data_IF_565577759952
#
_entry.id   IF_565577759952
#
_cell.length_a   1.000
_cell.length_b   1.000
_cell.length_c   1.000
_cell.angle_alpha   90.00
_cell.angle_beta   90.00
_cell.angle_gamma   90.00
#
_symmetry.space_group_name_H-M   'P 1'
#
loop_
_entity.id
_entity.type
_entity.pdbx_description
1 polymer ?
#
# COMPACT_ATOMS: atom_id res chain seq x y z
N UNK A 1 72.80 -24.83 -24.49
CA UNK A 1 72.03 -24.17 -23.01
C UNK A 1 70.76 -23.67 -22.78
N UNK A 2 70.02 -24.55 -22.32
CA UNK A 2 70.00 -26.20 -21.86
C UNK A 2 68.97 -26.89 -22.22
N UNK A 3 68.75 -28.18 -22.50
CA UNK A 3 68.53 -29.61 -22.48
C UNK A 3 67.69 -29.32 -21.03
N UNK A 4 67.13 -30.00 -20.65
CA UNK A 4 66.57 -31.71 -20.88
C UNK A 4 65.31 -32.11 -19.70
N UNK A 5 64.59 -33.15 -20.51
CA UNK A 5 64.11 -34.38 -19.95
C UNK A 5 62.95 -34.30 -18.29
N UNK A 6 62.25 -34.80 -18.11
CA UNK A 6 61.00 -35.59 -18.60
C UNK A 6 60.15 -36.14 -17.55
N UNK A 7 59.65 -37.29 -17.55
CA UNK A 7 58.33 -37.77 -16.66
C UNK A 7 57.24 -37.70 -16.36
N UNK A 8 56.59 -38.85 -16.03
CA UNK A 8 54.72 -38.86 -15.65
C UNK A 8 54.21 -39.83 -14.60
N UNK A 9 53.19 -39.45 -14.23
CA UNK A 9 52.02 -40.01 -14.18
C UNK A 9 52.08 -40.59 -12.91
N UNK A 10 51.11 -41.14 -11.66
CA UNK A 10 50.11 -41.72 -12.55
C UNK A 10 49.26 -41.23 -11.43
N UNK A 11 47.69 -42.14 -11.43
CA UNK A 11 46.65 -41.29 -10.80
C UNK A 11 45.79 -41.89 -9.54
N UNK A 12 45.32 -41.75 -8.43
CA UNK A 12 44.49 -42.43 -7.55
C UNK A 12 42.97 -41.74 -6.61
N UNK A 13 41.99 -42.57 -6.13
CA UNK A 13 40.81 -42.56 -6.05
C UNK A 13 40.50 -41.76 -4.63
N UNK A 14 39.02 -41.16 -5.13
CA UNK A 14 37.62 -40.48 -4.20
C UNK A 14 37.98 -41.01 -2.75
N UNK A 15 37.05 -40.45 -1.85
CA UNK A 15 35.82 -40.87 -1.76
C UNK A 15 34.75 -39.34 -0.67
N UNK A 16 33.83 -39.02 -1.30
CA UNK A 16 33.03 -38.31 -1.08
C UNK A 16 32.41 -37.86 0.35
N UNK A 17 31.49 -36.98 1.21
CA UNK A 17 30.12 -36.70 1.07
C UNK A 17 29.88 -35.40 0.11
N UNK A 18 28.66 -34.99 -0.07
CA UNK A 18 27.36 -34.69 -0.51
C UNK A 18 27.30 -33.34 0.99
N UNK A 19 27.26 -31.79 0.67
CA UNK A 19 26.43 -31.16 1.09
C UNK A 19 25.77 -30.26 0.22
N UNK A 20 24.44 -30.70 -0.26
CA UNK A 20 23.44 -29.96 -1.13
C UNK A 20 23.05 -28.23 -0.25
N UNK A 21 23.74 -27.56 -0.39
CA UNK A 21 22.89 -26.18 0.37
C UNK A 21 21.95 -25.99 -0.58
N UNK A 22 20.65 -25.81 0.20
CA UNK A 22 19.00 -25.11 -0.77
C UNK A 22 19.19 -24.47 -1.35
N UNK A 23 19.20 -24.52 -3.06
CA UNK A 23 18.78 -23.83 -4.21
C UNK A 23 17.83 -23.03 -3.73
N UNK A 24 17.77 -22.05 -3.53
CA UNK A 24 16.27 -21.30 -3.27
C UNK A 24 15.71 -21.11 -4.73
N UNK A 25 14.20 -21.83 -4.49
CA UNK A 25 13.30 -22.05 -5.55
C UNK A 25 13.14 -20.64 -6.08
N UNK A 26 13.46 -20.34 -7.22
CA UNK A 26 13.19 -19.22 -8.14
C UNK A 26 11.47 -19.48 -8.03
N UNK A 27 10.86 -18.72 -7.56
CA UNK A 27 9.39 -18.64 -7.79
C UNK A 27 9.82 -17.58 -9.03
N UNK A 28 9.26 -18.55 -9.65
CA UNK A 28 8.74 -18.20 -10.83
C UNK A 28 8.11 -16.81 -10.91
N UNK A 29 8.73 -15.94 -11.41
CA UNK A 29 8.19 -14.23 -11.93
C UNK A 29 7.18 -14.06 -13.04
N UNK A 30 5.71 -14.56 -12.67
CA UNK A 30 5.03 -14.67 -14.02
C UNK A 30 5.11 -13.08 -14.16
N UNK A 31 5.25 -12.21 -15.09
CA UNK A 31 5.29 -11.42 -15.61
C UNK A 31 3.66 -10.74 -15.56
N UNK A 32 3.33 -9.99 -14.98
CA UNK A 32 2.27 -9.45 -15.11
C UNK A 32 1.58 -8.76 -16.52
N UNK A 33 2.20 -8.79 -17.32
CA UNK A 33 1.84 -8.51 -18.75
C UNK A 33 0.95 -9.42 -19.18
N UNK A 34 0.39 -10.47 -18.91
CA UNK A 34 -0.43 -11.64 -19.28
C UNK A 34 -1.86 -11.58 -18.91
N UNK A 35 -2.15 -11.15 -18.20
CA UNK A 35 -3.66 -10.90 -17.50
C UNK A 35 -4.34 -10.26 -18.27
N UNK A 36 -4.21 -8.97 -19.12
CA UNK A 36 -5.20 -7.94 -19.62
C UNK A 36 -4.69 -8.18 -21.61
N UNK A 37 -4.72 -8.78 -22.16
CA UNK A 37 -4.24 -9.00 -23.69
C UNK A 37 -5.75 -9.03 -24.68
N UNK A 38 -6.61 -8.43 -24.45
CA UNK A 38 -7.97 -8.19 -25.20
C UNK A 38 -8.98 -7.50 -24.83
N UNK A 39 -8.92 -6.19 -24.60
CA UNK A 39 -9.86 -5.13 -25.30
C UNK A 39 -9.24 -4.36 -26.52
N UNK A 40 -9.59 -4.41 -27.23
CA UNK A 40 -9.09 -2.94 -28.01
C UNK A 40 -10.15 -1.72 -28.41
N UNK A 41 -9.67 -0.41 -28.05
CA UNK A 41 -10.28 0.60 -28.17
C UNK A 41 -9.21 2.04 -28.14
N UNK A 42 -9.00 2.41 -29.37
CA UNK A 42 -8.57 4.07 -29.58
C UNK A 42 -9.43 4.99 -28.86
N UNK A 43 -8.78 5.83 -28.38
CA UNK A 43 -9.53 7.07 -27.93
C UNK A 43 -8.63 8.23 -28.45
N UNK A 44 -9.30 9.05 -28.81
CA UNK A 44 -9.39 10.75 -29.34
C UNK A 44 -9.24 11.41 -27.49
N UNK A 45 -8.20 12.21 -27.22
CA UNK A 45 -7.80 12.94 -26.80
C UNK A 45 -9.42 14.40 -26.15
N UNK A 46 -9.76 14.77 -25.40
CA UNK A 46 -10.14 15.81 -25.44
C UNK A 46 -9.50 17.08 -24.24
N UNK A 47 -8.94 18.45 -24.04
CA UNK A 47 -8.77 18.95 -24.09
C UNK A 47 -9.20 19.54 -22.39
N UNK A 48 -8.08 20.01 -21.76
CA UNK A 48 -8.51 20.99 -20.23
C UNK A 48 -9.24 22.29 -20.22
N UNK A 49 -10.01 23.05 -19.27
CA UNK A 49 -10.22 23.65 -18.64
C UNK A 49 -9.66 24.15 -17.36
N UNK A 50 -8.84 25.25 -17.31
CA UNK A 50 -8.15 25.35 -15.80
C UNK A 50 -9.60 26.95 -15.48
N UNK A 51 -10.01 26.95 -14.06
CA UNK A 51 -10.33 28.20 -13.54
C UNK A 51 -9.67 28.15 -12.14
N UNK A 52 -9.14 29.39 -11.69
CA UNK A 52 -8.24 29.47 -10.41
C UNK A 52 -9.35 29.85 -9.36
N UNK A 53 -9.06 29.39 -8.13
CA UNK A 53 -9.81 30.31 -6.89
C UNK A 53 -8.44 30.89 -5.91
N UNK A 54 -9.11 31.92 -5.43
CA UNK A 54 -8.55 32.94 -4.60
C UNK A 54 -7.99 32.50 -3.75
N UNK A 55 -7.04 32.89 -2.36
CA UNK A 55 -6.80 33.52 -1.74
C UNK A 55 -7.58 33.01 -0.01
N UNK A 56 -6.64 32.64 0.35
CA UNK A 56 -6.86 32.75 1.98
C UNK A 56 -5.47 33.17 2.67
N UNK A 57 -6.22 34.36 3.53
CA UNK A 57 -5.14 34.51 4.51
C UNK A 57 -4.70 33.76 5.88
N UNK A 58 -3.50 33.86 6.37
CA UNK A 58 -3.35 33.38 7.24
C UNK A 58 -3.20 33.81 9.11
N UNK A 59 -3.77 33.57 9.36
CA UNK A 59 -3.88 34.73 11.00
C UNK A 59 -2.44 33.96 11.87
N UNK A 60 -1.56 35.25 12.40
CA UNK A 60 -0.86 34.81 13.57
C UNK A 60 -1.75 34.61 14.53
N UNK A 61 -1.04 33.72 15.75
CA UNK A 61 -1.56 33.74 16.86
C UNK A 61 -0.03 32.97 17.51
N UNK A 62 -0.06 33.99 18.79
CA UNK A 62 1.75 34.16 19.76
C UNK A 62 2.07 33.01 20.11
N UNK A 63 3.37 32.65 20.38
CA UNK A 63 3.79 31.20 20.71
C UNK A 63 4.01 31.58 22.09
N UNK A 64 3.28 30.82 23.38
CA UNK A 64 3.90 30.78 24.36
C UNK A 64 5.05 30.17 24.67
N UNK A 65 6.15 30.02 25.57
CA UNK A 65 7.62 29.82 26.50
C UNK A 65 7.02 28.50 26.39
N UNK A 66 7.60 27.53 25.93
CA UNK A 66 7.66 25.87 26.00
C UNK A 66 9.53 25.57 26.98
N UNK A 67 9.35 24.95 28.00
CA UNK A 67 10.21 24.32 28.88
C UNK A 67 11.37 23.47 28.42
N UNK A 68 13.02 23.60 28.36
CA UNK A 68 13.60 23.09 27.05
C UNK A 68 13.57 22.10 27.46
N UNK A 69 13.35 21.13 28.73
CA UNK A 69 13.15 19.62 28.68
C UNK A 69 12.41 18.93 27.82
N UNK A 70 11.01 19.71 27.47
CA UNK A 70 10.03 19.29 26.62
C UNK A 70 10.53 19.67 24.97
N UNK A 71 11.54 20.63 25.25
CA UNK A 71 11.65 20.71 23.58
C UNK A 71 12.94 19.75 23.03
N UNK A 72 13.92 19.23 24.32
CA UNK A 72 14.57 17.89 24.05
C UNK A 72 14.14 16.46 23.78
N UNK A 73 13.24 16.44 24.97
CA UNK A 73 12.13 15.26 24.40
C UNK A 73 11.18 15.54 22.74
N UNK A 74 10.99 16.71 22.65
CA UNK A 74 10.78 17.00 21.11
C UNK A 74 11.57 16.96 19.93
N UNK A 75 12.31 17.04 20.42
CA UNK A 75 13.30 16.77 19.30
C UNK A 75 13.98 14.91 19.33
N UNK A 76 14.43 14.75 20.80
CA UNK A 76 14.51 13.00 20.53
C UNK A 76 13.04 12.44 19.81
N UNK A 77 12.14 12.71 20.49
CA UNK A 77 11.25 13.30 19.49
C UNK A 77 10.58 13.16 18.08
N UNK A 78 11.25 13.97 17.60
CA UNK A 78 11.26 14.17 15.93
C UNK A 78 12.18 13.49 15.06
N UNK A 79 12.99 13.55 15.77
CA UNK A 79 14.32 11.97 15.02
C UNK A 79 13.87 10.86 14.99
N UNK A 80 13.65 10.40 16.30
CA UNK A 80 12.81 8.96 16.54
C UNK A 80 11.54 8.77 16.20
N UNK A 81 10.63 9.67 16.29
CA UNK A 81 9.23 9.46 16.24
C UNK A 81 8.89 9.43 14.60
N UNK A 82 9.62 9.94 13.61
CA UNK A 82 9.20 9.66 12.19
C UNK A 82 10.08 8.35 12.07
N UNK A 83 10.75 7.66 12.28
CA UNK A 83 11.28 6.62 12.57
C UNK A 83 10.54 5.67 12.97
N UNK A 84 10.28 5.23 14.27
CA UNK A 84 9.16 4.74 15.29
C UNK A 84 8.14 5.01 15.10
N UNK A 85 7.15 5.96 14.43
CA UNK A 85 6.02 6.26 13.94
C UNK A 85 6.13 5.67 12.44
N UNK A 86 6.90 5.79 11.40
CA UNK A 86 7.01 4.73 10.64
C UNK A 86 7.04 3.26 10.76
N UNK A 87 7.56 3.16 11.94
CA UNK A 87 7.85 1.71 12.55
C UNK A 87 6.18 1.23 12.88
N UNK A 88 5.94 1.87 13.30
CA UNK A 88 4.56 1.43 14.31
C UNK A 88 3.70 1.33 13.64
N UNK A 89 3.79 2.70 12.50
CA UNK A 89 2.67 2.68 10.99
C UNK A 89 2.76 1.36 10.15
N UNK A 90 4.29 0.96 9.79
CA UNK A 90 4.32 -0.02 9.26
C UNK A 90 3.84 -1.23 9.89
N UNK A 91 3.75 -1.54 11.61
CA UNK A 91 3.41 -2.70 11.75
C UNK A 91 1.56 -3.02 11.95
N UNK A 92 0.79 -1.38 12.39
CA UNK A 92 -0.36 -1.49 12.33
C UNK A 92 -0.74 -1.08 10.74
N UNK A 93 -0.26 -1.23 9.83
CA UNK A 93 -0.31 -1.15 8.44
C UNK A 93 -0.33 -2.79 8.02
N UNK A 94 0.95 -3.74 8.15
CA UNK A 94 1.17 -4.77 8.37
C UNK A 94 -0.29 -5.63 9.41
N UNK A 95 -0.64 -5.02 10.15
CA UNK A 95 -1.42 -5.89 10.95
C UNK A 95 -3.45 -5.97 10.05
N UNK A 96 -3.20 -4.08 9.38
CA UNK A 96 -4.43 -4.17 8.74
C UNK A 96 -4.27 -5.17 7.04
N UNK A 97 -3.26 -5.27 6.52
CA UNK A 97 -3.05 -5.93 5.71
C UNK A 97 -3.31 -7.39 5.92
N UNK A 98 -3.04 -8.04 6.61
CA UNK A 98 -2.83 -9.54 7.00
C UNK A 98 -4.05 -9.80 8.00
N UNK A 99 -5.56 -10.59 7.18
CA UNK A 99 -6.41 -10.92 7.73
C UNK A 99 -5.71 -12.36 8.81
N UNK A 100 -5.60 -11.79 10.59
CA UNK A 100 -5.12 -12.81 11.47
C UNK A 100 -5.94 -13.96 11.32
N UNK A 101 -5.56 -15.13 10.55
CA UNK A 101 -6.73 -16.38 10.64
C UNK A 101 -6.18 -16.99 12.15
N UNK A 102 -6.67 -16.53 13.12
CA UNK A 102 -6.94 -17.25 14.58
C UNK A 102 -7.38 -18.87 13.95
N UNK A 103 -6.45 -20.06 13.47
CA UNK A 103 -7.01 -21.32 14.07
C UNK A 103 -6.33 -21.40 15.34
N UNK A 104 -7.94 -21.87 16.06
CA UNK A 104 -8.07 -22.46 17.28
C UNK A 104 -9.11 -23.39 16.99
N UNK A 105 -8.81 -24.38 16.94
CA UNK A 105 -9.38 -25.68 17.42
C UNK A 105 -9.75 -26.05 18.40
N UNK A 106 -10.89 -26.14 18.41
CA UNK A 106 -11.60 -26.97 19.54
C UNK A 106 -13.36 -27.35 19.35
N UNK A 107 -12.96 -28.55 19.13
CA UNK A 107 -14.05 -29.81 19.34
C UNK A 107 -14.76 -29.81 20.52
N UNK A 108 -16.33 -29.62 20.54
CA UNK A 108 -17.17 -30.48 21.63
C UNK A 108 -18.51 -30.89 20.69
N UNK A 109 -18.73 -32.01 21.06
CA UNK A 109 -20.12 -32.57 21.07
C UNK A 109 -21.20 -31.28 21.37
N UNK A 110 -22.40 -31.61 20.42
CA UNK A 110 -23.56 -31.61 20.95
C UNK A 110 -24.91 -32.80 20.13
N UNK A 111 -24.39 -34.05 20.28
CA UNK A 111 -25.24 -34.91 20.09
C UNK A 111 -26.35 -34.76 20.82
N UNK A 112 -27.61 -33.88 20.08
CA UNK A 112 -29.41 -34.16 20.24
C UNK A 112 -29.85 -34.70 19.77
N UNK A 113 -30.10 -35.97 20.14
CA UNK A 113 -30.61 -36.88 20.31
C UNK A 113 -32.37 -36.48 20.20
N UNK A 114 -32.76 -36.68 19.30
CA UNK A 114 -34.43 -36.38 18.88
C UNK A 114 -35.17 -38.06 18.41
N UNK A 115 -35.41 -38.17 19.97
CA UNK A 115 -36.33 -39.86 19.57
C UNK A 115 -37.58 -39.27 19.94
N UNK A 116 -38.50 -40.05 18.96
CA UNK A 116 -39.87 -40.24 18.81
C UNK A 116 -41.08 -38.83 18.55
N UNK A 117 -41.40 -38.78 16.97
CA UNK A 117 -42.61 -38.98 16.40
C UNK A 117 -42.88 -39.70 15.26
N UNK A 118 -43.15 -40.95 15.08
CA UNK A 118 -43.16 -42.10 13.71
C UNK A 118 -44.66 -41.59 13.63
N UNK A 119 -45.36 -40.97 13.84
CA UNK A 119 -47.00 -40.87 13.52
C UNK A 119 -47.19 -39.62 12.84
N UNK A 120 -46.44 -38.44 12.90
CA UNK A 120 -46.35 -37.26 12.60
C UNK A 120 -45.97 -36.96 11.34
N UNK A 121 -44.91 -37.64 11.08
CA UNK A 121 -44.26 -38.32 10.16
C UNK A 121 -44.78 -38.83 8.76
N UNK A 122 -45.55 -39.73 9.02
CA UNK A 122 -46.44 -40.69 8.22
C UNK A 122 -47.84 -39.85 7.33
N UNK A 123 -48.12 -38.96 8.43
CA UNK A 123 -48.97 -38.06 8.34
C UNK A 123 -48.79 -36.71 7.41
N UNK A 124 -47.58 -36.20 7.20
CA UNK A 124 -46.81 -35.65 6.39
C UNK A 124 -46.58 -35.92 5.39
N UNK A 125 -45.96 -37.62 4.91
CA UNK A 125 -45.69 -37.78 3.84
C UNK A 125 -47.09 -37.99 2.88
N UNK A 126 -48.41 -38.68 3.88
CA UNK A 126 -49.47 -38.13 3.07
C UNK A 126 -49.91 -36.87 2.71
N UNK A 127 -50.01 -35.78 3.47
CA UNK A 127 -49.80 -34.44 3.07
C UNK A 127 -49.11 -34.09 1.80
N UNK A 128 -47.70 -34.60 1.79
CA UNK A 128 -46.89 -34.14 0.50
C UNK A 128 -47.29 -34.58 -0.74
N UNK A 129 -48.00 -35.93 -0.66
CA UNK A 129 -48.66 -36.97 -1.42
C UNK A 129 -49.72 -36.32 -2.33
N UNK A 130 -50.54 -35.57 -1.53
CA UNK A 130 -52.10 -34.95 -1.89
C UNK A 130 -51.60 -33.57 -2.47
N UNK A 131 -50.70 -32.87 -2.23
CA UNK A 131 -50.41 -31.36 -2.95
C UNK A 131 -50.33 -31.58 -4.29
N UNK A 132 -51.39 -30.55 -4.85
CA UNK A 132 -50.63 -30.50 -6.57
C UNK A 132 -49.68 -30.04 -6.79
N UNK A 133 -48.55 -30.29 -7.80
CA UNK A 133 -47.37 -30.25 -7.96
C UNK A 133 -46.71 -28.73 -7.68
N UNK A 134 -46.13 -28.83 -6.59
CA UNK A 134 -45.36 -27.44 -5.83
C UNK A 134 -43.77 -27.23 -6.81
N UNK A 135 -43.57 -28.33 -7.69
CA UNK A 135 -42.80 -28.57 -8.74
C UNK A 135 -42.58 -26.80 -9.43
N UNK A 136 -43.63 -26.50 -9.54
CA UNK A 136 -43.76 -24.84 -10.64
C UNK A 136 -43.47 -23.83 -9.66
N UNK A 137 -43.72 -23.96 -8.07
CA UNK A 137 -43.81 -22.77 -7.03
C UNK A 137 -42.27 -22.65 -6.77
N UNK A 138 -41.42 -24.00 -6.15
CA UNK A 138 -40.38 -24.28 -5.98
C UNK A 138 -39.15 -24.07 -6.41
N UNK A 139 -39.27 -23.93 -7.98
CA UNK A 139 -38.00 -23.65 -8.73
C UNK A 139 -37.99 -22.25 -8.75
N UNK A 140 -39.43 -21.01 -8.77
CA UNK A 140 -38.38 -19.78 -9.02
C UNK A 140 -37.99 -19.44 -7.37
N UNK A 141 -38.36 -19.69 -6.62
CA UNK A 141 -37.81 -19.02 -4.82
C UNK A 141 -36.21 -19.89 -4.54
N UNK A 142 -36.09 -21.13 -4.85
CA UNK A 142 -35.29 -21.57 -5.08
C UNK A 142 -34.18 -21.05 -6.06
N UNK A 143 -34.34 -21.00 -7.15
CA UNK A 143 -33.53 -20.02 -7.86
C UNK A 143 -33.38 -18.82 -7.58
N UNK A 144 -34.11 -17.38 -6.70
CA UNK A 144 -33.99 -16.77 -6.73
C UNK A 144 -33.16 -16.15 -5.48
N UNK A 145 -32.75 -17.38 -4.14
CA UNK A 145 -32.00 -17.45 -3.49
C UNK A 145 -30.95 -17.64 -4.01
N UNK A 146 -30.41 -18.45 -4.92
CA UNK A 146 -29.09 -18.57 -5.71
C UNK A 146 -28.21 -17.52 -6.17
N UNK A 147 -29.80 -16.82 -7.32
CA UNK A 147 -28.73 -15.43 -7.79
C UNK A 147 -28.70 -14.45 -6.25
N UNK A 148 -29.36 -14.28 -5.22
CA UNK A 148 -29.10 -13.41 -4.13
C UNK A 148 -27.67 -13.53 -3.26
N UNK A 149 -27.00 -14.75 -3.47
CA UNK A 149 -26.03 -14.78 -2.91
C UNK A 149 -24.94 -14.93 -4.16
N UNK A 150 -24.81 -15.20 -5.27
CA UNK A 150 -23.89 -14.62 -6.18
C UNK A 150 -23.93 -13.63 -6.12
N UNK A 151 -24.60 -12.51 -5.97
CA UNK A 151 -24.88 -10.96 -6.29
C UNK A 151 -23.88 -10.23 -5.03
N UNK A 152 -24.26 -11.40 -3.86
CA UNK A 152 -23.72 -10.81 -2.58
C UNK A 152 -22.25 -11.28 -2.30
N UNK A 153 -21.37 -12.02 -3.10
CA UNK A 153 -20.39 -12.54 -3.23
C UNK A 153 -19.66 -11.37 -4.27
N UNK A 154 -20.44 -11.22 -5.27
CA UNK A 154 -19.66 -10.00 -6.01
C UNK A 154 -19.45 -8.93 -5.42
N UNK A 155 -20.93 -8.07 -4.53
CA UNK A 155 -20.70 -6.94 -3.88
C UNK A 155 -19.56 -7.09 -3.10
N UNK A 156 -19.51 -7.96 -2.06
CA UNK A 156 -18.22 -8.71 -1.05
C UNK A 156 -16.78 -8.32 -1.85
N UNK A 157 -16.85 -8.99 -2.89
CA UNK A 157 -15.14 -9.02 -3.94
C UNK A 157 -15.09 -7.73 -4.43
N UNK A 158 -16.40 -7.04 -4.68
CA UNK A 158 -15.68 -5.57 -5.60
C UNK A 158 -15.57 -4.39 -4.33
N UNK A 159 -16.36 -4.62 -3.22
CA UNK A 159 -16.05 -3.82 -2.32
C UNK A 159 -14.51 -3.96 -1.46
N UNK A 160 -13.67 -4.85 -1.65
CA UNK A 160 -12.50 -5.30 -0.96
C UNK A 160 -11.41 -4.71 -2.39
N UNK A 161 -12.12 -4.26 -3.48
CA UNK A 161 -11.40 -3.72 -4.54
C UNK A 161 -11.05 -2.71 -4.84
N UNK A 162 -12.54 -1.86 -4.16
CA UNK A 162 -12.86 -0.13 -4.12
C UNK A 162 -11.92 0.14 -2.91
N UNK A 163 -11.95 -0.51 -1.69
CA UNK A 163 -10.88 -0.05 -0.68
C UNK A 163 -10.03 -0.65 -0.91
N UNK A 164 -8.94 -1.52 -1.49
CA UNK A 164 -7.53 -1.48 -2.13
C UNK A 164 -7.77 -0.11 -2.91
N UNK A 165 -8.45 0.12 -4.14
CA UNK A 165 -8.31 1.50 -4.50
C UNK A 165 -7.86 2.52 -4.34
N UNK A 166 -8.63 2.72 -2.68
CA UNK A 166 -8.47 3.87 -1.79
C UNK A 166 -7.33 3.93 -1.23
N UNK A 167 -7.39 3.12 -0.50
CA UNK A 167 -6.04 2.77 0.06
C UNK A 167 -4.38 2.59 -0.33
N UNK A 168 -4.63 2.20 -2.12
CA UNK A 168 -3.48 2.28 -3.00
C UNK A 168 -3.27 3.75 -3.42
N UNK A 169 -4.01 4.71 -3.13
CA UNK A 169 -4.12 6.01 -3.80
C UNK A 169 -3.69 6.68 -2.70
N UNK A 170 -3.91 6.38 -1.85
CA UNK A 170 -3.91 7.45 -0.04
C UNK A 170 -2.43 7.04 0.23
N UNK A 171 -1.95 5.74 0.13
CA UNK A 171 -0.44 5.17 0.23
C UNK A 171 0.59 6.08 -0.85
N UNK A 172 0.10 6.32 -2.22
CA UNK A 172 0.80 7.02 -2.81
C UNK A 172 0.99 8.48 -2.77
N UNK A 173 0.07 9.27 -2.17
CA UNK A 173 0.12 10.51 -1.72
C UNK A 173 0.77 10.42 -0.55
N UNK A 174 0.80 9.57 0.39
CA UNK A 174 1.34 10.16 1.63
C UNK A 174 2.72 9.95 1.34
N UNK A 175 3.15 8.75 0.28
CA UNK A 175 4.69 8.10 0.26
C UNK A 175 5.36 9.81 -0.65
N UNK A 176 4.58 10.32 -1.35
CA UNK A 176 4.66 11.40 -2.05
C UNK A 176 5.53 12.59 -1.34
N UNK A 177 4.53 12.91 -0.41
CA UNK A 177 4.63 13.80 0.30
C UNK A 177 5.56 13.65 2.03
N UNK A 178 6.14 12.22 2.33
CA UNK A 178 7.19 12.01 3.01
C UNK A 178 8.30 12.52 2.40
N UNK A 179 8.38 12.41 0.83
CA UNK A 179 9.84 12.33 0.28
C UNK A 179 10.06 13.83 -0.26
N UNK A 180 8.53 14.77 -0.53
CA UNK A 180 8.59 16.24 -0.59
C UNK A 180 9.32 16.40 0.92
N UNK A 181 9.13 16.42 1.89
CA UNK A 181 9.26 16.92 3.25
C UNK A 181 10.75 16.26 3.72
N UNK A 182 11.54 15.64 2.83
CA UNK A 182 12.79 14.72 3.25
C UNK A 182 13.31 15.80 2.11
N UNK A 183 12.73 16.04 1.43
CA UNK A 183 14.13 17.38 0.31
C UNK A 183 13.76 18.77 1.05
N UNK A 184 12.82 19.26 1.62
CA UNK A 184 12.87 20.19 2.36
C UNK A 184 13.73 20.19 3.79
N UNK A 185 13.67 19.51 4.27
CA UNK A 185 14.80 19.23 5.75
C UNK A 185 16.01 19.34 5.17
N UNK A 186 15.87 18.88 3.91
CA UNK A 186 17.45 18.99 3.92
C UNK A 186 18.10 19.75 3.21
N UNK A 187 17.27 20.38 2.23
CA UNK A 187 17.38 21.61 2.12
C UNK A 187 18.17 22.78 3.03
N UNK A 188 16.81 22.67 3.92
CA UNK A 188 17.06 23.54 5.57
C UNK A 188 18.03 22.93 5.87
N UNK A 189 19.03 22.56 6.16
CA UNK A 189 19.79 22.18 6.52
C UNK A 189 21.35 22.25 6.21
N UNK A 190 21.30 22.47 4.60
CA UNK A 190 22.45 22.84 3.70
C UNK A 190 22.41 24.20 3.85
N UNK A 191 21.30 24.73 3.68
CA UNK A 191 20.90 26.19 3.94
C UNK A 191 21.33 27.00 5.19
N UNK A 192 21.47 26.21 6.02
CA UNK A 192 21.86 26.75 7.59
C UNK A 192 23.15 27.07 7.39
N UNK A 193 24.21 25.80 7.23
CA UNK A 193 25.81 25.19 7.17
C UNK A 193 26.54 26.50 5.87
N UNK A 194 25.30 26.62 5.06
CA UNK A 194 25.81 27.53 4.22
C UNK A 194 25.72 29.29 4.49
N UNK A 195 24.77 29.36 5.10
CA UNK A 195 24.65 30.45 5.90
C UNK A 195 25.80 31.05 6.98
N UNK A 196 25.98 30.08 7.46
CA UNK A 196 27.30 29.87 8.90
C UNK A 196 28.50 30.24 8.06
N UNK A 197 28.94 29.59 6.68
CA UNK A 197 30.29 30.20 6.39
C UNK A 197 30.26 31.06 5.94
N UNK A 198 29.19 31.66 5.09
CA UNK A 198 29.32 32.99 4.82
C UNK A 198 29.62 34.26 6.02
N UNK A 199 29.31 33.93 7.04
CA UNK A 199 29.76 34.74 8.56
C UNK A 199 30.73 35.54 8.28
N UNK A 200 31.12 36.61 8.38
CA UNK A 200 32.50 37.60 7.91
C UNK A 200 33.33 36.68 9.55
N UNK A 201 32.78 36.34 10.57
CA UNK A 201 33.34 35.12 11.66
C UNK A 201 34.30 34.23 11.55
N UNK A 202 33.92 33.87 9.91
CA UNK A 202 34.64 32.47 9.19
C UNK A 202 36.01 33.23 8.60
N UNK A 203 36.07 34.46 8.40
CA UNK A 203 37.42 35.17 7.93
C UNK A 203 38.35 35.29 8.71
N UNK A 204 37.52 36.09 9.89
CA UNK A 204 38.33 36.31 11.38
C UNK A 204 38.99 35.48 12.21
N UNK A 205 38.63 34.05 12.00
CA UNK A 205 38.69 32.85 13.35
C UNK A 205 38.93 31.88 12.95
N UNK A 206 40.13 31.60 12.06
CA UNK A 206 40.91 30.40 11.19
C UNK A 206 39.85 28.84 11.60
N UNK A 207 40.15 29.10 13.26
CA UNK A 207 39.48 27.65 13.68
C UNK A 207 38.20 27.55 13.62
N UNK A 208 37.47 28.18 13.57
CA UNK A 208 35.98 28.44 13.34
C UNK A 208 35.84 28.38 11.75
N UNK A 209 36.59 28.77 11.04
CA UNK A 209 36.02 28.49 9.65
C UNK A 209 36.23 26.83 9.25
N UNK A 210 37.21 26.24 9.98
CA UNK A 210 37.40 24.86 10.00
C UNK A 210 36.57 24.32 10.28
N UNK A 211 36.14 24.16 11.32
CA UNK A 211 34.81 23.84 11.46
C UNK A 211 33.35 23.91 10.90
N UNK A 212 33.14 24.92 10.51
CA UNK A 212 32.28 25.11 9.86
C UNK A 212 32.16 24.69 8.60
N UNK A 213 33.41 24.42 8.13
CA UNK A 213 33.37 23.99 6.41
C UNK A 213 33.44 22.36 6.64
N UNK A 214 33.95 22.14 7.70
CA UNK A 214 33.41 20.58 7.75
C UNK A 214 32.21 19.96 8.23
N UNK A 215 31.63 21.35 8.79
CA UNK A 215 29.84 20.99 9.46
C UNK A 215 29.31 21.55 7.65
N UNK A 216 29.86 22.13 6.57
CA UNK A 216 28.90 22.12 5.72
C UNK A 216 29.27 21.13 4.64
N UNK A 217 30.44 20.99 4.49
CA UNK A 217 30.71 19.61 3.74
C UNK A 217 30.02 18.18 3.99
N UNK A 218 29.28 17.81 5.51
CA UNK A 218 28.97 16.94 6.04
C UNK A 218 27.15 17.08 5.64
N UNK A 219 26.98 18.44 5.50
CA UNK A 219 25.28 18.68 4.82
C UNK A 219 25.26 18.22 3.85
N UNK A 220 26.04 18.77 3.05
CA UNK A 220 25.85 18.42 1.16
C UNK A 220 26.20 17.49 1.05
N UNK A 221 27.13 16.56 1.66
CA UNK A 221 27.04 15.07 1.70
C UNK A 221 26.09 14.31 2.35
N UNK A 222 24.92 14.58 3.12
CA UNK A 222 24.07 13.77 4.03
C UNK A 222 23.10 14.68 2.02
N UNK A 223 22.70 15.82 2.54
CA UNK A 223 21.72 16.07 1.20
C UNK A 223 21.86 15.25 -0.09
N UNK A 224 23.14 15.18 -0.97
CA UNK A 224 23.28 13.82 -1.35
C UNK A 224 22.07 12.21 -1.39
N UNK A 225 23.16 11.53 -0.69
CA UNK A 225 22.25 10.78 -0.04
C UNK A 225 20.72 10.50 0.16
N UNK A 226 20.06 11.85 0.90
CA UNK A 226 18.70 12.23 0.94
C UNK A 226 18.44 12.50 -0.49
N UNK A 227 18.92 12.37 -1.56
CA UNK A 227 18.80 12.44 -3.17
C UNK A 227 18.12 11.15 -3.98
N UNK A 228 19.33 10.34 -3.60
CA UNK A 228 19.39 8.75 -4.00
C UNK A 228 18.68 8.35 -2.94
N UNK A 229 18.18 8.92 -1.47
CA UNK A 229 17.02 7.85 -1.01
C UNK A 229 15.24 7.89 -1.63
N UNK A 230 15.36 9.33 -1.73
CA UNK A 230 14.13 10.09 -2.69
C UNK A 230 13.77 9.48 -4.34
N UNK A 231 14.96 9.44 -4.73
CA UNK A 231 15.05 9.00 -6.04
C UNK A 231 14.84 7.47 -6.32
N UNK A 232 14.99 6.81 -5.06
CA UNK A 232 14.79 5.29 -5.17
C UNK A 232 13.75 4.85 -4.69
N UNK A 233 12.92 5.93 -3.49
CA UNK A 233 11.50 5.32 -3.36
C UNK A 233 10.59 6.13 -4.40
N UNK A 234 10.93 7.00 -4.87
CA UNK A 234 10.18 7.53 -6.43
C UNK A 234 9.95 6.04 -7.58
N UNK A 235 11.08 5.22 -8.25
CA UNK A 235 10.86 4.77 -8.50
C UNK A 235 10.13 2.94 -7.94
N UNK A 236 10.80 2.88 -7.04
CA UNK A 236 10.79 1.35 -6.09
C UNK A 236 9.49 1.36 -5.66
N UNK A 237 8.53 2.72 -5.34
CA UNK A 237 7.26 2.79 -4.56
C UNK A 237 6.14 3.51 -4.93
N UNK A 238 6.76 4.69 -5.40
CA UNK A 238 5.32 5.56 -5.58
C UNK A 238 5.12 5.12 -7.14
N UNK A 239 6.38 5.40 -7.98
CA UNK A 239 5.58 4.88 -9.65
C UNK A 239 5.09 3.28 -9.26
N UNK A 240 5.16 1.99 -9.33
CA UNK A 240 4.47 0.55 -8.67
C UNK A 240 3.19 1.43 -8.34
N UNK A 241 3.16 1.78 -7.17
CA UNK A 241 1.54 2.01 -6.71
C UNK A 241 1.20 3.12 -7.74
N UNK A 242 1.40 4.02 -8.67
CA UNK A 242 0.39 4.61 -9.70
C UNK A 242 0.54 3.23 -10.71
N UNK A 243 1.09 2.60 -11.03
CA UNK A 243 1.69 1.67 -11.97
C UNK A 243 -0.35 0.90 -11.43
N UNK A 244 -0.36 -0.10 -10.30
CA UNK A 244 -0.77 -0.57 -9.95
C UNK A 244 -2.63 0.08 -9.64
N UNK A 245 -2.86 1.59 -9.29
CA UNK A 245 -3.88 2.35 -9.35
C UNK A 245 -4.39 2.46 -10.80
N UNK A 246 -3.31 2.37 -11.48
CA UNK A 246 -4.08 2.54 -13.15
C UNK A 246 -4.80 1.44 -13.54
N UNK A 247 -4.90 0.42 -13.16
CA UNK A 247 -5.18 -0.75 -13.60
C UNK A 247 -6.96 -0.87 -12.99
N UNK A 248 -7.57 -0.33 -12.14
CA UNK A 248 -8.85 0.18 -11.53
C UNK A 248 -9.98 0.57 -12.26
N UNK A 249 -8.64 1.48 -13.34
CA UNK A 249 -10.32 2.22 -13.98
C UNK A 249 -10.46 0.91 -15.16
N UNK A 250 -10.26 0.63 -15.50
CA UNK A 250 -11.13 -0.83 -16.78
C UNK A 250 -11.60 -1.54 -15.56
N UNK A 251 -11.02 -1.89 -14.00
CA UNK A 251 -12.01 -2.94 -13.60
C UNK A 251 -13.37 -2.27 -13.26
N UNK A 252 -13.63 -0.69 -12.94
CA UNK A 252 -14.79 -0.49 -12.80
C UNK A 252 -15.25 -0.61 -13.89
N UNK A 253 -15.30 -0.25 -15.41
CA UNK A 253 -15.61 0.25 -16.65
C UNK A 253 -16.72 -1.39 -16.96
N UNK A 254 -15.81 -2.48 -16.21
CA UNK A 254 -15.82 -3.74 -16.50
C UNK A 254 -17.26 -4.10 -15.60
N UNK A 255 -17.01 -3.87 -14.55
CA UNK A 255 -18.27 -3.74 -13.60
C UNK A 255 -19.44 -2.98 -13.66
N UNK A 256 -19.19 -1.58 -14.44
CA UNK A 256 -20.06 -0.93 -14.95
C UNK A 256 -20.96 -1.47 -16.09
N UNK A 257 -20.11 -2.29 -17.19
CA UNK A 257 -20.82 -2.79 -18.25
C UNK A 257 -21.73 -4.52 -17.64
N UNK A 258 -21.28 -4.94 -16.74
CA UNK A 258 -21.70 -5.76 -16.07
C UNK A 258 -23.41 -5.37 -15.29
N UNK A 259 -23.44 -4.70 -14.31
CA UNK A 259 -24.73 -3.41 -13.79
C UNK A 259 -25.53 -3.05 -14.95
N UNK A 260 -25.34 -2.49 -15.93
CA UNK A 260 -25.64 -2.13 -17.35
C UNK A 260 -26.66 -3.10 -17.84
N UNK A 261 -25.72 -4.51 -17.94
CA UNK A 261 -26.64 -5.85 -18.45
C UNK A 261 -27.17 -6.62 -17.67
N UNK A 262 -27.27 -6.25 -16.51
CA UNK A 262 -27.59 -6.98 -15.68
C UNK A 262 -29.16 -6.39 -15.38
N UNK A 263 -29.11 -4.64 -15.62
CA UNK A 263 -30.83 -3.71 -15.62
C UNK A 263 -31.22 -4.33 -17.11
N UNK A 264 -30.69 -4.49 -18.24
CA UNK A 264 -31.09 -4.98 -19.36
C UNK A 264 -32.05 -6.63 -19.03
N UNK A 265 -31.34 -7.41 -18.70
CA UNK A 265 -31.79 -8.93 -17.94
C UNK A 265 -32.61 -8.09 -17.42
N UNK A 266 -32.72 -8.01 -16.06
CA UNK A 266 -34.30 -7.77 -15.15
C UNK A 266 -35.54 -7.39 -16.08
N UNK A 267 -35.06 -6.55 -17.10
CA UNK A 267 -36.01 -5.69 -17.89
C UNK A 267 -36.94 -6.65 -18.58
N UNK A 268 -36.04 -7.07 -19.20
CA UNK A 268 -36.36 -8.46 -20.11
C UNK A 268 -37.24 -9.76 -19.34
N UNK A 269 -36.61 -10.14 -18.13
CA UNK A 269 -36.72 -10.94 -17.64
C UNK A 269 -38.42 -10.83 -16.96
N UNK A 270 -38.80 -9.49 -16.57
CA UNK A 270 -39.96 -9.10 -16.03
C UNK A 270 -40.68 -9.28 -17.35
N UNK A 271 -40.74 -8.76 -18.18
CA UNK A 271 -41.38 -8.87 -19.50
C UNK A 271 -41.86 -10.56 -20.17
N UNK A 272 -40.42 -11.25 -19.38
CA UNK A 272 -40.87 -12.68 -19.61
C UNK A 272 -41.95 -13.44 -19.05
N UNK A 273 -42.17 -13.19 -17.56
CA UNK A 273 -42.97 -13.43 -16.82
C UNK A 273 -43.99 -12.63 -16.75
N UNK A 274 -44.50 -11.27 -17.11
CA UNK A 274 -45.83 -10.93 -17.01
C UNK A 274 -46.70 -11.74 -18.42
N UNK A 275 -46.19 -12.54 -19.07
CA UNK A 275 -46.52 -13.16 -20.37
C UNK A 275 -46.72 -14.28 -19.97
N UNK A 276 -46.24 -15.13 -18.98
CA UNK A 276 -46.15 -16.41 -18.36
C UNK A 276 -47.09 -16.60 -17.51
N UNK A 277 -47.43 -15.12 -17.02
CA UNK A 277 -48.47 -15.28 -15.75
C UNK A 277 -50.09 -15.01 -16.74
N UNK A 278 -50.14 -14.63 -18.09
CA UNK A 278 -51.61 -14.83 -18.85
C UNK A 278 -51.91 -15.72 -19.37
N UNK A 279 -52.93 -15.94 -19.51
CA UNK A 279 -53.52 -16.59 -20.45
C UNK A 279 -53.20 -17.39 -21.35
N UNK A 280 -52.84 -18.79 -21.98
CA UNK A 280 -52.34 -19.51 -22.76
C UNK A 280 -53.20 -19.63 -23.54
N UNK A 281 -53.13 -18.38 -24.66
CA UNK A 281 -54.03 -18.03 -25.82
C UNK A 281 -52.79 -18.27 -27.11
N UNK A 282 -53.49 -18.43 -28.01
CA UNK A 282 -52.16 -18.53 -29.39
C UNK A 282 -51.70 -17.01 -29.13
N UNK A 283 -52.26 -15.61 -29.51
CA UNK A 283 -51.52 -14.03 -29.23
C UNK A 283 -51.01 -14.29 -28.17
N UNK A 284 -50.49 -15.11 -27.22
CA UNK A 284 -49.97 -15.05 -25.85
C UNK A 284 -48.84 -15.23 -25.93
N UNK A 285 -48.91 -16.99 -26.51
CA UNK A 285 -48.09 -17.73 -26.74
C UNK A 285 -46.83 -17.29 -27.37
N UNK A 286 -47.07 -16.70 -28.84
CA UNK A 286 -46.64 -16.04 -30.08
C UNK A 286 -45.09 -14.98 -29.73
N UNK A 287 -46.09 -14.23 -28.52
CA UNK A 287 -45.54 -12.88 -28.05
C UNK A 287 -44.34 -13.82 -26.58
N UNK A 288 -44.73 -14.23 -25.61
CA UNK A 288 -44.24 -14.87 -24.91
C UNK A 288 -42.85 -16.03 -25.74
N UNK A 289 -43.06 -16.38 -26.43
CA UNK A 289 -42.08 -16.66 -27.66
C UNK A 289 -40.25 -15.28 -27.59
N UNK A 290 -41.09 -14.87 -28.41
CA UNK A 290 -40.28 -13.74 -28.96
C UNK A 290 -39.83 -13.04 -27.77
N UNK A 291 -40.65 -12.75 -26.84
CA UNK A 291 -39.91 -12.06 -25.35
C UNK A 291 -38.52 -12.87 -24.47
N UNK A 292 -38.91 -14.61 -24.79
CA UNK A 292 -37.98 -15.55 -24.56
C UNK A 292 -36.86 -15.36 -26.00
N UNK A 293 -36.81 -15.47 -26.98
CA UNK A 293 -35.85 -15.21 -28.13
C UNK A 293 -35.04 -13.61 -27.52
N UNK A 294 -35.48 -12.46 -27.23
CA UNK A 294 -35.05 -11.39 -27.00
C UNK A 294 -34.42 -11.07 -25.53
N UNK A 295 -34.99 -12.09 -24.89
CA UNK A 295 -34.18 -12.44 -23.41
C UNK A 295 -32.94 -12.79 -23.23
N UNK A 296 -32.54 -13.93 -24.34
CA UNK A 296 -31.88 -15.45 -24.40
C UNK A 296 -30.51 -14.47 -24.39
N UNK A 297 -29.83 -13.51 -25.69
CA UNK A 297 -28.73 -12.94 -25.73
C UNK A 297 -28.38 -12.16 -24.44
N UNK A 298 -28.96 -10.91 -24.11
CA UNK A 298 -28.99 -10.50 -22.54
C UNK A 298 -28.12 -11.44 -21.59
N UNK A 299 -29.20 -12.83 -21.58
CA UNK A 299 -28.84 -13.14 -20.26
C UNK A 299 -27.42 -13.83 -20.55
N UNK A 300 -27.28 -14.41 -21.74
CA UNK A 300 -25.65 -14.97 -22.05
C UNK A 300 -24.96 -14.02 -21.73
N UNK A 301 -24.91 -12.96 -21.93
CA UNK A 301 -23.62 -11.86 -22.29
C UNK A 301 -23.82 -11.12 -20.65
N UNK A 302 -24.64 -11.05 -19.86
CA UNK A 302 -24.76 -10.74 -18.16
C UNK A 302 -23.92 -12.03 -17.55
N UNK A 303 -24.18 -13.08 -18.20
CA UNK A 303 -23.48 -14.46 -17.08
C UNK A 303 -22.30 -14.56 -17.85
N UNK A 304 -21.85 -14.21 -18.89
CA UNK A 304 -20.49 -14.07 -19.22
C UNK A 304 -19.60 -13.15 -18.33
N UNK A 305 -20.13 -12.09 -18.35
CA UNK A 305 -19.53 -10.99 -17.86
C UNK A 305 -19.65 -11.04 -16.39
N UNK A 306 -20.34 -11.53 -15.63
CA UNK A 306 -20.75 -11.97 -14.30
C UNK A 306 -19.54 -12.81 -13.95
N UNK A 307 -19.48 -14.01 -14.66
CA UNK A 307 -18.61 -15.32 -14.08
C UNK A 307 -17.54 -14.54 -14.55
N UNK A 308 -16.77 -13.64 -15.53
CA UNK A 308 -15.52 -13.64 -15.99
C UNK A 308 -14.65 -12.17 -14.41
N UNK A 309 -15.81 -11.82 -13.89
CA UNK A 309 -15.54 -10.82 -12.89
C UNK A 309 -15.63 -11.73 -11.44
N UNK A 310 -16.48 -12.43 -11.47
CA UNK A 310 -16.46 -13.04 -10.12
C UNK A 310 -14.90 -14.06 -10.20
N UNK A 311 -14.42 -14.33 -10.95
CA UNK A 311 -13.24 -15.62 -11.55
C UNK A 311 -11.96 -14.44 -11.36
N UNK A 312 -11.78 -12.88 -11.84
CA UNK A 312 -10.77 -12.27 -11.91
C UNK A 312 -10.89 -10.90 -10.77
N UNK A 313 -11.75 -10.78 -10.07
CA UNK A 313 -11.42 -9.62 -8.96
C UNK A 313 -10.80 -10.48 -7.51
N UNK A 314 -11.02 -11.84 -7.09
CA UNK A 314 -10.58 -12.74 -6.67
C UNK A 314 -9.08 -12.90 -6.36
N UNK A 315 -8.55 -12.71 -7.73
CA UNK A 315 -7.17 -13.62 -8.17
C UNK A 315 -6.60 -11.78 -8.38
N UNK A 316 -6.93 -10.70 -8.73
CA UNK A 316 -6.46 -9.42 -8.43
C UNK A 316 -6.51 -9.25 -7.26
N UNK A 317 -7.18 -9.34 -6.39
CA UNK A 317 -7.06 -8.98 -4.96
C UNK A 317 -6.23 -9.81 -4.65
N UNK A 318 -6.17 -10.94 -4.45
CA UNK A 318 -4.75 -11.70 -4.09
C UNK A 318 -3.43 -11.55 -4.56
N UNK A 319 -3.21 -10.91 -5.83
CA UNK A 319 -1.86 -10.25 -5.96
C UNK A 319 -1.50 -9.18 -5.46
N UNK A 320 -2.32 -8.36 -5.00
CA UNK A 320 -1.45 -7.63 -4.31
C UNK A 320 -0.07 -7.66 -3.27
N UNK A 321 -0.37 -9.09 -2.66
CA UNK A 321 0.93 -9.01 -1.72
C UNK A 321 2.16 -9.43 -2.37
N UNK A 322 1.76 -10.19 -3.15
CA UNK A 322 3.02 -10.34 -4.30
C UNK A 322 3.59 -8.77 -5.42
N UNK A 323 2.89 -7.99 -5.51
CA UNK A 323 2.78 -6.83 -6.20
C UNK A 323 3.66 -5.71 -4.90
N UNK A 324 3.08 -5.46 -3.92
CA UNK A 324 3.45 -4.29 -2.95
C UNK A 324 5.06 -4.50 -2.09
N UNK A 325 4.97 -6.53 -1.84
CA UNK A 325 6.13 -6.83 -1.09
C UNK A 325 7.55 -6.59 -1.73
N UNK A 326 7.92 -6.40 -2.80
CA UNK A 326 9.22 -5.80 -3.51
C UNK A 326 9.33 -4.29 -3.24
N UNK A 327 7.99 -3.56 -3.40
CA UNK A 327 8.07 -2.15 -3.14
C UNK A 327 8.28 -2.03 -1.40
N UNK A 328 8.13 -2.49 -0.39
CA UNK A 328 8.17 -2.28 1.15
C UNK A 328 9.46 -2.74 1.00
N UNK A 329 10.05 -3.94 0.80
CA UNK A 329 11.20 -4.33 1.02
C UNK A 329 12.23 -3.00 0.40
N UNK A 330 11.84 -2.45 -0.68
CA UNK A 330 13.07 -1.70 -1.45
C UNK A 330 12.88 -0.06 -0.60
N UNK A 331 11.64 0.13 0.27
CA UNK A 331 11.68 1.50 1.01
C UNK A 331 12.32 1.08 2.14
N UNK A 332 12.24 -0.28 2.87
CA UNK A 332 12.80 -0.47 3.90
C UNK A 332 14.79 -0.46 4.04
N UNK A 333 14.64 -0.53 2.89
CA UNK A 333 16.40 -0.96 2.12
C UNK A 333 17.35 0.73 1.95
N UNK A 334 15.97 1.13 1.26
CA UNK A 334 16.63 2.70 0.89
C UNK A 334 16.74 3.48 2.45
N UNK A 335 15.99 3.45 3.14
CA UNK A 335 16.15 3.91 4.25
C UNK A 335 17.18 3.76 5.20
N UNK A 336 17.08 2.53 5.28
CA UNK A 336 18.48 1.64 6.24
C UNK A 336 19.92 1.70 5.54
N UNK A 337 20.21 2.17 4.34
CA UNK A 337 21.28 3.00 3.23
C UNK A 337 21.31 4.75 4.45
N UNK A 338 20.47 5.45 3.49
CA UNK A 338 20.09 6.94 4.22
C UNK A 338 20.80 6.89 5.38
N UNK A 339 20.41 6.39 6.71
CA UNK A 339 20.76 6.16 8.18
C UNK A 339 21.93 5.78 8.41
N UNK A 340 22.18 4.05 7.63
CA UNK A 340 23.60 3.95 7.83
C UNK A 340 25.02 5.51 7.10
N UNK A 341 24.40 5.78 6.85
CA UNK A 341 25.40 6.84 5.73
C UNK A 341 25.65 8.05 6.80
N UNK A 342 24.40 8.60 7.17
CA UNK A 342 24.06 9.67 8.04
C UNK A 342 24.91 9.35 9.28
N UNK A 343 24.85 8.26 9.75
CA UNK A 343 25.61 7.91 11.02
C UNK A 343 26.87 7.55 10.77
N UNK A 344 27.81 7.58 9.60
CA UNK A 344 28.80 7.57 9.59
C UNK A 344 29.78 8.72 9.33
N UNK A 345 28.79 9.97 8.29
CA UNK A 345 29.00 11.55 8.20
C UNK A 345 28.92 12.05 9.59
N UNK A 346 28.08 11.88 10.28
CA UNK A 346 28.14 12.74 11.46
C UNK A 346 28.91 12.02 12.53
N UNK A 347 29.76 10.88 12.99
CA UNK A 347 30.50 10.34 13.32
C UNK A 347 31.90 10.47 12.83
N UNK A 348 31.93 11.22 11.27
CA UNK A 348 33.39 11.81 11.11
C UNK A 348 33.20 12.69 11.16
N UNK A 349 32.42 14.10 11.58
CA UNK A 349 32.29 14.79 11.63
C UNK A 349 32.01 15.50 13.66
N UNK A 350 31.86 14.26 14.38
CA UNK A 350 32.03 14.35 15.68
C UNK A 350 33.33 14.63 15.93
N UNK A 351 34.40 13.68 14.66
CA UNK A 351 35.59 13.15 15.22
C UNK A 351 36.61 14.47 15.08
N UNK A 352 36.01 15.17 13.70
CA UNK A 352 36.72 16.55 13.13
C UNK A 352 36.69 17.69 14.54
N UNK A 353 35.16 17.96 14.93
CA UNK A 353 35.07 19.25 15.97
C UNK A 353 34.50 19.05 17.02
N UNK A 354 34.70 17.57 17.70
CA UNK A 354 34.30 17.82 19.31
C UNK A 354 35.49 18.05 19.87
N UNK A 355 35.68 18.56 21.18
CA UNK A 355 36.29 18.39 22.01
C UNK A 355 35.71 17.37 23.27
N UNK A 356 36.74 16.70 23.41
CA UNK A 356 36.15 15.54 24.21
C UNK A 356 36.66 15.73 25.72
N UNK A 357 34.64 15.63 26.08
CA UNK A 357 34.82 15.36 27.64
C UNK A 357 33.60 16.46 28.31
N UNK A 358 32.59 16.97 27.89
CA UNK A 358 32.00 17.64 28.50
C UNK A 358 30.10 17.06 28.23
N UNK A 359 29.85 16.88 28.96
CA UNK A 359 28.14 16.63 28.93
C UNK A 359 27.12 18.22 28.57
N UNK A 360 26.22 17.72 27.55
CA UNK A 360 25.23 18.74 27.16
C UNK A 360 24.96 19.94 28.22
N UNK A 361 24.81 19.46 29.64
CA UNK A 361 24.55 20.09 30.81
C UNK A 361 25.74 21.29 31.42
N UNK A 362 26.81 20.59 30.54
CA UNK A 362 27.91 20.92 31.15
C UNK A 362 28.13 22.83 30.16
N UNK A 363 27.82 21.99 28.49
CA UNK A 363 28.00 22.81 27.59
C UNK A 363 26.78 24.23 28.16
N UNK A 364 25.43 23.42 28.33
CA UNK A 364 24.57 25.01 28.37
C UNK A 364 25.18 26.42 29.58
N UNK A 365 25.43 25.23 30.93
CA UNK A 365 26.08 25.75 32.01
C UNK A 365 27.33 26.80 31.47
N UNK A 366 28.40 26.73 30.69
CA UNK A 366 29.24 27.15 29.90
C UNK A 366 29.18 28.46 28.89
N UNK A 367 28.07 28.02 28.48
CA UNK A 367 27.43 28.98 27.71
C UNK A 367 26.53 30.10 28.55
N UNK A 368 25.67 29.69 29.07
CA UNK A 368 25.26 31.01 30.33
C UNK A 368 26.14 31.85 31.07
N UNK A 369 27.19 30.78 31.63
CA UNK A 369 28.83 31.79 32.03
C UNK A 369 29.06 32.65 30.96
N UNK A 370 29.36 32.00 29.75
CA UNK A 370 29.90 33.30 28.78
C UNK A 370 28.90 34.33 28.15
N UNK A 371 27.70 33.91 28.26
CA UNK A 371 26.80 34.96 28.05
C UNK A 371 26.91 35.93 29.64
N UNK A 372 26.79 35.58 30.53
CA UNK A 372 27.17 36.58 31.93
C UNK A 372 28.04 37.24 32.03
N UNK A 373 29.54 36.70 31.71
CA UNK A 373 30.38 37.22 31.60
C UNK A 373 30.22 38.82 30.67
N UNK A 374 29.85 38.22 29.32
CA UNK A 374 29.17 39.15 28.05
C UNK A 374 28.26 40.57 29.04
N UNK A 375 27.47 40.30 29.51
CA UNK A 375 26.77 41.03 29.99
C UNK A 375 27.26 42.08 31.48
N UNK A 376 28.51 41.29 31.90
CA UNK A 376 29.14 41.89 32.84
C UNK A 376 29.86 43.12 32.29
N UNK A 377 30.41 42.93 30.74
CA UNK A 377 31.05 43.77 30.01
C UNK A 377 30.50 45.46 30.54
N UNK A 378 30.90 46.55 31.05
CA UNK A 378 30.99 47.22 31.39
C UNK A 378 30.32 48.38 30.20
N UNK A 379 29.85 47.99 29.11
CA UNK A 379 29.60 49.18 28.10
C UNK A 379 27.83 48.79 27.86
N UNK A 380 27.27 47.94 28.90
CA UNK A 380 25.84 47.67 29.44
C UNK A 380 25.31 48.12 30.53
N UNK A 381 26.29 48.97 31.03
CA UNK A 381 25.77 49.02 32.42
C UNK A 381 24.98 50.40 32.35
N UNK A 382 23.76 50.60 32.86
CA UNK A 382 22.72 51.22 32.93
C UNK A 382 23.01 53.04 32.92
N UNK A 383 22.14 53.05 31.60
CA UNK A 383 21.01 54.37 31.70
C UNK A 383 19.77 54.35 31.59
#
# INVERSE_FOLDING_TARGET
MPSARNEGLPPQNNPNPKRRLPRHRRRSHVPFSSLFSRIPFKIGQPKKQIVPKTGLAIHQQGAAACDPSVLASILLLCLITPVVVMMMMMVMMMMMILPFKQEGSAGSLCRLRVTTDSYRERELLRALQNLPSLSSLQGSACASAGWEHVERDFEREYGKLQQLEDQTKKLQKDMKKSTDADLAMSKSAVKISSDLLSNPLCEQEPSFLEMVTAFDTAMKRMDSFNQEKVNQIQKTVIEPLKKFSSVFPSLNMAVKRREQTLQDYKRLQSKVEKYEEKERTGPVLAKLHQAREELRPVKEDFEAKNKQLLEEMPKFYSSRIDYFKPSFESLVRAQVVYYTEMHKIFGDLTAQIDRPGLSDEQRERENDAKLSELRALSIVADD
#
